data_IF_646138659949
#
_entry.id   IF_646138659949
#
_cell.length_a   1.000
_cell.length_b   1.000
_cell.length_c   1.000
_cell.angle_alpha   90.00
_cell.angle_beta   90.00
_cell.angle_gamma   90.00
#
_symmetry.space_group_name_H-M   'P 1'
#
loop_
_entity.id
_entity.type
_entity.pdbx_description
1 polymer ?
#
# COMPACT_ATOMS: atom_id res chain seq x y z
N UNK A 1 7.74 16.03 -7.11
CA UNK A 1 7.43 15.20 -8.04
C UNK A 1 6.19 14.55 -7.47
N UNK A 2 6.16 13.91 -6.27
CA UNK A 2 4.91 13.09 -5.86
C UNK A 2 3.26 14.09 -5.99
N UNK A 3 3.50 15.41 -5.71
CA UNK A 3 2.04 15.82 -6.14
C UNK A 3 1.86 16.38 -7.78
N UNK A 4 2.99 16.32 -8.34
CA UNK A 4 2.86 16.73 -9.74
C UNK A 4 2.25 15.11 -10.37
N UNK A 5 2.73 14.01 -10.16
CA UNK A 5 1.90 12.64 -10.75
C UNK A 5 0.31 12.39 -10.35
N UNK A 6 0.03 13.31 -9.59
CA UNK A 6 -1.54 13.48 -9.25
C UNK A 6 -2.11 13.88 -10.47
N UNK A 7 -1.67 14.95 -10.89
CA UNK A 7 -2.20 16.02 -12.33
C UNK A 7 -2.93 15.28 -13.13
N UNK A 8 -3.89 15.70 -13.27
CA UNK A 8 -4.84 15.16 -14.28
C UNK A 8 -5.65 14.02 -13.76
N UNK A 9 -5.99 13.49 -12.41
CA UNK A 9 -6.42 12.51 -12.25
C UNK A 9 -7.88 12.78 -11.65
N UNK A 10 -8.75 12.61 -11.81
CA UNK A 10 -10.13 12.78 -10.72
C UNK A 10 -9.74 13.61 -9.48
N UNK A 11 -10.49 15.01 -9.25
CA UNK A 11 -10.64 15.16 -7.97
C UNK A 11 -9.23 15.69 -7.43
N UNK A 12 -8.01 15.61 -8.23
CA UNK A 12 -6.77 17.22 -7.67
C UNK A 12 -6.91 17.80 -8.49
N UNK A 13 -7.18 19.09 -6.96
CA UNK A 13 -6.70 20.24 -7.13
C UNK A 13 -5.73 20.31 -6.31
N UNK A 14 -4.80 21.34 -7.26
CA UNK A 14 -3.44 21.92 -6.69
C UNK A 14 -3.24 22.50 -5.43
N UNK A 15 -4.45 23.61 -4.75
CA UNK A 15 -3.76 24.22 -3.60
C UNK A 15 -4.25 23.14 -2.74
N UNK A 16 -5.56 22.35 -2.21
CA UNK A 16 -6.00 21.23 -1.96
C UNK A 16 -5.02 19.85 -1.97
N UNK A 17 -3.97 19.35 -2.79
CA UNK A 17 -3.30 18.67 -2.92
C UNK A 17 -2.03 18.85 -2.13
N UNK A 18 -1.56 20.11 -2.21
CA UNK A 18 -0.21 20.61 -1.63
C UNK A 18 -0.38 20.95 -0.46
N UNK A 19 -1.86 21.28 0.18
CA UNK A 19 -1.90 21.32 1.59
C UNK A 19 -2.36 19.50 2.26
N UNK A 20 -2.74 19.03 1.72
CA UNK A 20 -3.00 17.55 2.22
C UNK A 20 -1.70 16.71 2.64
N UNK A 21 -0.54 17.48 1.31
CA UNK A 21 1.21 16.75 1.55
C UNK A 21 1.22 17.37 2.74
N UNK A 22 1.04 18.51 2.60
CA UNK A 22 1.86 19.46 3.85
C UNK A 22 1.43 18.95 5.53
N UNK A 23 -0.03 18.94 5.46
CA UNK A 23 -0.46 18.05 6.78
C UNK A 23 -0.18 16.83 7.19
N UNK A 24 0.22 15.86 5.97
CA UNK A 24 0.95 14.97 6.09
C UNK A 24 2.50 15.28 6.85
N UNK A 25 3.00 16.07 5.89
CA UNK A 25 4.61 15.65 6.32
C UNK A 25 4.55 16.83 7.78
N UNK A 26 3.68 17.40 8.37
CA UNK A 26 3.33 18.22 9.53
C UNK A 26 2.87 16.83 10.49
N UNK A 27 2.45 15.90 10.28
CA UNK A 27 2.06 15.43 10.95
C UNK A 27 2.82 13.70 11.48
N UNK A 28 4.04 13.91 10.81
CA UNK A 28 4.96 12.86 10.79
C UNK A 28 6.40 13.93 11.62
N UNK A 29 6.02 15.07 11.43
CA UNK A 29 7.58 15.38 12.00
C UNK A 29 7.11 15.91 13.30
N UNK A 30 5.85 15.76 13.62
CA UNK A 30 5.35 16.09 15.12
C UNK A 30 5.10 14.81 15.91
N UNK A 31 5.37 13.43 15.12
CA UNK A 31 5.50 12.26 15.96
C UNK A 31 6.70 12.42 16.11
N UNK A 32 8.09 12.15 15.11
CA UNK A 32 8.94 12.10 15.26
C UNK A 32 9.43 13.41 16.52
N UNK A 33 9.19 14.13 16.41
CA UNK A 33 9.57 15.55 17.81
C UNK A 33 9.10 14.63 19.29
N UNK A 34 7.88 14.16 19.12
CA UNK A 34 7.84 13.67 19.98
C UNK A 34 8.60 12.56 20.57
N UNK A 35 8.85 11.46 19.64
CA UNK A 35 10.05 10.27 20.27
C UNK A 35 11.09 10.74 20.44
N UNK A 36 11.79 11.69 19.93
CA UNK A 36 12.93 12.36 20.58
C UNK A 36 12.76 12.82 21.67
N UNK A 37 11.66 13.57 21.83
CA UNK A 37 11.42 13.93 23.25
C UNK A 37 11.37 12.67 24.48
N UNK A 38 10.80 11.95 23.95
CA UNK A 38 10.62 10.69 24.69
C UNK A 38 12.02 9.82 25.38
N UNK A 39 13.07 9.81 24.17
CA UNK A 39 14.03 9.29 24.76
C UNK A 39 15.45 10.79 25.10
N UNK A 40 14.63 11.57 25.29
CA UNK A 40 15.70 12.67 25.93
C UNK A 40 16.52 13.22 25.12
N UNK A 41 16.25 13.13 23.88
CA UNK A 41 16.65 14.21 22.30
C UNK A 41 16.41 15.65 22.67
N UNK A 42 17.12 16.42 22.16
CA UNK A 42 16.35 18.35 21.84
C UNK A 42 16.14 18.25 20.61
N UNK A 43 14.99 17.87 20.11
CA UNK A 43 14.35 18.20 18.48
C UNK A 43 14.64 19.84 18.29
N UNK A 44 14.67 19.63 16.45
CA UNK A 44 14.82 21.32 15.98
C UNK A 44 13.17 20.64 15.25
N UNK A 45 12.93 21.69 16.18
CA UNK A 45 11.11 22.22 15.91
C UNK A 45 10.97 22.85 14.24
N UNK A 46 12.10 23.60 13.75
CA UNK A 46 12.50 24.33 12.26
C UNK A 46 12.81 23.56 11.46
N UNK A 47 12.89 22.32 11.69
CA UNK A 47 13.92 21.28 10.52
C UNK A 47 12.88 20.04 10.32
N UNK A 48 12.38 20.32 8.52
CA UNK A 48 11.86 18.88 8.47
C UNK A 48 13.19 17.81 7.57
N UNK A 49 13.20 17.05 8.04
CA UNK A 49 13.86 15.57 7.68
C UNK A 49 13.35 14.77 6.79
N UNK A 50 13.96 13.97 5.82
CA UNK A 50 13.62 13.44 4.63
C UNK A 50 12.47 12.08 4.94
N UNK A 51 12.13 11.61 6.07
CA UNK A 51 11.13 10.76 6.61
C UNK A 51 10.02 11.56 7.31
N UNK A 52 9.96 12.81 7.51
CA UNK A 52 8.92 13.80 7.70
C UNK A 52 8.44 13.82 6.03
N UNK A 53 9.11 14.69 4.91
CA UNK A 53 8.89 14.30 3.72
C UNK A 53 8.18 13.52 2.94
N UNK A 54 8.70 12.24 3.20
CA UNK A 54 8.92 11.00 2.20
C UNK A 54 8.16 9.73 2.95
N UNK A 55 7.77 9.96 4.34
CA UNK A 55 7.29 8.98 5.11
C UNK A 55 8.69 8.20 5.25
N UNK A 56 8.65 6.73 6.48
CA UNK A 56 9.59 5.88 6.91
C UNK A 56 9.93 5.17 5.42
N UNK A 57 11.61 5.08 5.33
CA UNK A 57 11.82 3.80 4.36
C UNK A 57 11.40 2.57 4.56
N UNK A 58 10.40 2.27 3.31
CA UNK A 58 10.21 1.07 3.14
C UNK A 58 11.18 0.28 2.81
N UNK A 59 11.40 -1.30 3.70
CA UNK A 59 11.97 -2.17 4.36
C UNK A 59 12.19 -3.04 3.97
N UNK A 60 12.83 -4.57 3.20
CA UNK A 60 12.07 -5.82 3.56
C UNK A 60 12.12 -6.21 4.81
N UNK A 61 12.95 -6.12 5.75
CA UNK A 61 12.43 -5.93 7.07
C UNK A 61 11.21 -6.03 7.55
N UNK A 62 10.91 -4.16 7.39
CA UNK A 62 9.10 -4.06 7.83
C UNK A 62 8.76 -4.62 7.17
N UNK A 63 8.32 -5.29 5.92
CA UNK A 63 7.31 -5.73 5.08
C UNK A 63 7.51 -7.57 5.82
N UNK A 64 8.61 -7.94 6.09
CA UNK A 64 8.99 -9.19 6.85
C UNK A 64 8.43 -9.39 8.06
N UNK A 65 8.11 -8.56 8.90
CA UNK A 65 7.84 -8.33 10.30
C UNK A 65 6.51 -8.16 10.68
N UNK A 66 5.87 -7.76 9.42
CA UNK A 66 3.87 -8.04 9.23
C UNK A 66 3.58 -9.36 9.46
N UNK A 67 2.39 -9.50 10.11
CA UNK A 67 1.65 -10.60 10.54
C UNK A 67 1.26 -11.32 9.24
N UNK A 68 0.86 -10.12 8.35
CA UNK A 68 -0.06 -10.64 6.90
C UNK A 68 0.83 -11.62 5.80
N UNK A 69 2.17 -11.51 6.10
CA UNK A 69 3.57 -11.74 5.53
C UNK A 69 4.11 -12.96 6.25
N UNK A 70 4.04 -12.98 7.29
CA UNK A 70 4.27 -14.40 8.16
C UNK A 70 3.21 -15.44 7.76
N UNK A 71 1.87 -15.23 7.91
CA UNK A 71 0.93 -15.74 7.61
C UNK A 71 0.91 -16.45 6.29
N UNK A 72 1.44 -15.82 5.29
CA UNK A 72 1.53 -16.46 4.11
C UNK A 72 2.71 -17.33 3.90
N UNK A 73 3.87 -16.94 4.65
CA UNK A 73 4.79 -17.79 4.55
C UNK A 73 4.80 -18.96 5.24
N UNK A 74 3.98 -19.15 6.68
CA UNK A 74 3.19 -20.25 7.15
C UNK A 74 2.83 -21.27 6.63
N UNK A 75 2.21 -20.68 5.39
CA UNK A 75 1.13 -21.71 4.74
C UNK A 75 1.85 -22.67 3.77
N UNK A 76 1.59 -24.02 3.85
CA UNK A 76 2.15 -25.32 3.35
C UNK A 76 2.39 -24.76 1.97
N UNK A 77 3.35 -24.76 1.04
CA UNK A 77 3.33 -24.73 -0.52
C UNK A 77 3.33 -23.17 -0.95
N UNK A 78 2.43 -23.09 -2.27
CA UNK A 78 1.89 -21.79 -2.43
C UNK A 78 3.36 -20.67 -2.52
N UNK A 79 4.31 -21.94 -3.56
CA UNK A 79 5.30 -21.38 -3.92
C UNK A 79 5.45 -20.13 -4.77
N UNK A 80 4.27 -20.26 -5.57
CA UNK A 80 4.63 -19.01 -6.82
C UNK A 80 3.74 -17.83 -6.45
N UNK A 81 2.51 -17.61 -5.41
CA UNK A 81 1.98 -16.85 -4.63
C UNK A 81 3.32 -16.65 -3.69
N UNK A 82 3.97 -16.87 -3.41
CA UNK A 82 5.43 -15.93 -2.23
C UNK A 82 6.39 -15.50 -2.86
N UNK A 83 7.07 -16.12 -4.01
CA UNK A 83 8.06 -15.63 -5.17
C UNK A 83 6.95 -14.26 -5.70
N UNK A 84 6.01 -14.18 -6.14
CA UNK A 84 5.61 -12.91 -6.64
C UNK A 84 5.11 -12.12 -5.56
N UNK A 85 5.15 -11.78 -4.00
CA UNK A 85 5.11 -11.03 -3.35
C UNK A 85 6.46 -10.77 -2.99
N UNK A 86 7.35 -11.56 -2.96
CA UNK A 86 9.02 -11.03 -2.56
C UNK A 86 8.89 -10.40 -3.49
N UNK A 87 8.52 -10.55 -5.04
CA UNK A 87 8.92 -9.88 -6.19
C UNK A 87 8.02 -8.43 -5.90
N UNK A 88 7.16 -8.19 -5.22
CA UNK A 88 6.38 -7.02 -4.85
C UNK A 88 6.97 -6.25 -4.10
N UNK A 89 7.82 -6.90 -2.86
CA UNK A 89 8.21 -6.17 -2.06
C UNK A 89 9.97 -5.57 -2.33
N UNK A 90 9.93 -6.20 -3.52
CA UNK A 90 11.70 -5.71 -3.70
C UNK A 90 11.24 -4.77 -4.47
N UNK A 91 10.15 -4.91 -6.12
CA UNK A 91 9.97 -3.48 -6.58
C UNK A 91 9.64 -2.53 -5.78
N UNK A 92 9.02 -2.27 -4.37
CA UNK A 92 8.78 -1.36 -3.42
C UNK A 92 10.10 -0.46 -2.83
N UNK A 93 10.66 -1.62 -2.41
CA UNK A 93 11.92 -1.24 -2.21
C UNK A 93 13.00 -0.16 -3.10
N UNK A 94 13.35 -1.13 -4.19
CA UNK A 94 13.75 -0.44 -5.52
C UNK A 94 13.18 0.64 -5.91
N UNK A 95 11.27 1.07 -5.79
CA UNK A 95 11.10 2.10 -5.69
C UNK A 95 10.96 3.36 -4.59
N UNK A 96 11.35 3.15 -3.64
CA UNK A 96 11.75 4.24 -2.80
C UNK A 96 13.41 5.08 -2.83
N UNK A 97 14.22 3.72 -3.29
CA UNK A 97 15.67 4.25 -3.99
C UNK A 97 15.28 5.31 -4.98
N UNK A 98 14.50 4.74 -5.84
CA UNK A 98 14.52 5.55 -7.00
C UNK A 98 13.66 7.17 -7.11
N UNK A 99 12.99 7.05 -5.99
CA UNK A 99 12.07 7.93 -5.66
C UNK A 99 13.32 9.55 -5.34
N UNK A 100 14.31 8.90 -4.37
CA UNK A 100 15.60 9.43 -3.54
C UNK A 100 16.26 9.86 -4.51
N UNK A 101 16.61 9.46 -5.41
CA UNK A 101 17.33 9.17 -6.92
C UNK A 101 16.56 10.51 -7.88
N UNK A 102 15.55 10.33 -7.76
CA UNK A 102 14.58 11.50 -8.62
C UNK A 102 14.53 10.27 -9.86
N UNK A 103 14.45 9.23 -9.77
CA UNK A 103 14.20 8.49 -11.09
C UNK A 103 13.06 7.96 -11.62
N UNK A 104 12.79 7.71 -12.69
CA UNK A 104 11.24 6.99 -12.70
C UNK A 104 10.84 6.06 -11.74
N UNK A 105 9.55 5.72 -11.65
CA UNK A 105 9.20 4.43 -10.85
C UNK A 105 8.81 3.76 -11.53
N UNK A 106 8.93 2.17 -11.01
CA UNK A 106 8.14 0.95 -12.05
C UNK A 106 7.25 0.74 -11.39
N UNK A 107 6.28 0.08 -12.22
CA UNK A 107 5.07 -0.19 -11.78
C UNK A 107 4.53 -1.94 -12.64
N UNK A 108 3.91 -2.22 -11.05
CA UNK A 108 3.68 -3.56 -11.95
C UNK A 108 1.88 -3.61 -11.52
N UNK A 109 1.07 -4.40 -12.06
CA UNK A 109 -0.61 -4.54 -12.18
C UNK A 109 -0.98 -5.39 -10.57
N UNK A 110 -1.45 -4.71 -9.86
CA UNK A 110 -1.80 -5.43 -8.81
C UNK A 110 -3.43 -6.78 -8.75
N UNK A 111 -4.12 -7.03 -9.70
CA UNK A 111 -4.82 -7.56 -10.11
C UNK A 111 -4.31 -8.87 -10.27
N UNK A 112 -4.96 -9.68 -9.29
CA UNK A 112 -4.46 -11.32 -9.75
C UNK A 112 -5.91 -12.47 -9.95
N UNK A 113 -5.77 -13.27 -10.23
CA UNK A 113 -6.63 -14.60 -10.43
C UNK A 113 -5.80 -15.63 -9.44
N UNK A 114 -6.42 -16.49 -8.72
CA UNK A 114 -6.23 -17.55 -7.76
C UNK A 114 -6.95 -18.56 -8.10
N UNK A 115 -6.31 -19.56 -8.69
CA UNK A 115 -6.88 -20.92 -9.47
C UNK A 115 -6.49 -22.16 -8.33
N UNK A 116 -7.61 -22.91 -8.26
CA UNK A 116 -7.01 -23.91 -8.21
C UNK A 116 -8.81 -24.72 -7.65
N UNK A 117 -8.49 -26.31 -6.91
CA UNK A 117 -9.65 -26.99 -6.20
C UNK A 117 -10.46 -26.14 -5.71
N UNK A 118 -11.68 -26.26 -5.44
CA UNK A 118 -12.33 -25.95 -3.70
C UNK A 118 -12.06 -26.63 -2.87
N UNK A 119 -12.06 -25.54 -1.86
CA UNK A 119 -11.11 -25.91 -0.47
C UNK A 119 -9.35 -25.29 -0.72
N UNK A 120 -9.04 -25.73 -1.32
CA UNK A 120 -7.26 -25.15 -1.26
C UNK A 120 -6.68 -23.60 -1.10
N UNK A 121 -7.83 -23.16 -0.12
CA UNK A 121 -7.68 -21.91 0.61
C UNK A 121 -7.13 -20.31 -0.18
N UNK A 122 -7.78 -20.37 -1.47
CA UNK A 122 -7.94 -19.20 -2.64
C UNK A 122 -8.51 -18.20 -1.75
N UNK A 123 -9.86 -17.82 -1.19
CA UNK A 123 -10.28 -17.12 -0.44
C UNK A 123 -9.51 -16.75 0.69
N UNK A 124 -8.93 -17.29 1.47
CA UNK A 124 -7.46 -16.79 2.42
C UNK A 124 -6.60 -16.05 1.92
N UNK A 125 -5.75 -16.84 0.83
CA UNK A 125 -4.89 -16.17 0.20
C UNK A 125 -4.95 -14.82 -0.14
N UNK A 126 -6.40 -14.47 -0.74
CA UNK A 126 -6.81 -13.16 -1.34
C UNK A 126 -6.79 -12.39 -0.04
N UNK A 127 -7.61 -12.75 1.27
CA UNK A 127 -7.40 -12.27 2.43
C UNK A 127 -6.03 -11.28 2.51
N UNK A 128 -4.98 -12.45 2.68
CA UNK A 128 -3.64 -12.09 3.11
C UNK A 128 -3.46 -11.44 1.90
N UNK A 129 -3.05 -11.64 0.78
CA UNK A 129 -2.86 -10.79 -0.42
C UNK A 129 -3.68 -9.21 -0.03
N UNK A 130 -4.60 -9.03 0.24
CA UNK A 130 -4.87 -7.82 -0.01
C UNK A 130 -4.84 -6.81 1.76
N UNK A 131 -4.23 -7.55 2.84
CA UNK A 131 -3.87 -7.23 3.77
C UNK A 131 -2.27 -6.65 3.75
N UNK A 132 -1.80 -7.29 3.13
CA UNK A 132 0.02 -7.45 2.28
C UNK A 132 -0.17 -5.93 1.34
N UNK A 133 -0.70 -5.65 0.47
CA UNK A 133 -1.08 -4.52 -0.61
C UNK A 133 -1.07 -3.51 0.75
N UNK A 134 -2.22 -3.73 1.45
CA UNK A 134 -2.06 -2.94 2.54
C UNK A 134 -0.80 -2.47 3.46
N UNK A 135 -0.32 -3.21 3.78
CA UNK A 135 0.68 -3.40 4.56
C UNK A 135 2.09 -2.50 4.03
N UNK A 136 2.07 -2.55 2.19
CA UNK A 136 3.18 -2.26 1.37
C UNK A 136 2.46 -0.82 1.26
N UNK A 137 1.41 -0.18 1.70
CA UNK A 137 0.61 1.27 1.63
C UNK A 137 0.59 1.07 -0.34
N UNK A 138 0.23 -0.26 -0.63
CA UNK A 138 -0.25 0.24 -2.04
C UNK A 138 -2.01 0.14 -2.50
N UNK A 139 -2.47 -0.49 -1.05
CA UNK A 139 -3.42 -0.29 -0.92
C UNK A 139 -3.88 0.47 0.46
N UNK A 140 -5.22 1.83 -0.21
CA UNK A 140 -5.24 2.47 1.51
C UNK A 140 -6.37 1.18 2.32
N UNK A 141 -6.76 0.53 1.99
CA UNK A 141 -7.72 -0.36 3.05
C UNK A 141 -7.25 -2.02 2.74
N UNK A 142 -6.80 -3.28 3.67
CA UNK A 142 -7.13 -4.55 3.92
C UNK A 142 -8.12 -5.38 3.75
N UNK A 143 -9.37 -4.65 3.49
CA UNK A 143 -10.56 -5.11 3.52
C UNK A 143 -11.19 -5.72 1.94
N UNK A 144 -11.39 -7.36 2.16
CA UNK A 144 -11.92 -8.12 1.15
C UNK A 144 -13.53 -7.91 0.69
N UNK A 145 -13.86 -7.09 0.09
CA UNK A 145 -15.48 -7.51 -0.39
C UNK A 145 -15.24 -9.09 -1.48
N UNK A 146 -16.19 -10.23 -0.29
CA UNK A 146 -16.67 -11.15 -1.55
C UNK A 146 -17.40 -10.52 -1.88
N UNK A 147 -17.70 -11.05 -3.25
CA UNK A 147 -18.86 -11.17 -4.23
C UNK A 147 -19.06 -11.95 -5.43
N UNK A 148 -20.02 -12.71 -5.55
CA UNK A 148 -20.78 -13.44 -6.77
C UNK A 148 -20.98 -13.25 -7.62
N UNK A 149 -20.97 -13.66 -9.12
CA UNK A 149 -21.35 -12.89 -10.54
C UNK A 149 -23.25 -12.97 -10.31
N UNK A 150 -23.44 -13.69 -9.22
CA UNK A 150 -25.29 -13.12 -9.29
C UNK A 150 -25.13 -11.62 -8.42
N UNK A 151 -24.43 -10.93 -7.48
CA UNK A 151 -24.35 -9.72 -6.98
C UNK A 151 -23.67 -8.80 -8.05
N UNK A 152 -23.52 -8.70 -9.32
CA UNK A 152 -23.44 -8.21 -10.00
C UNK A 152 -24.48 -7.88 -11.40
N UNK A 153 -25.70 -9.00 -11.34
CA UNK A 153 -26.80 -9.24 -11.95
C UNK A 153 -27.72 -8.68 -11.63
N UNK A 154 -28.14 -7.68 -12.38
CA UNK A 154 -29.24 -6.97 -12.08
C UNK A 154 -30.69 -7.69 -12.50
N UNK A 155 -31.99 -7.63 -11.41
CA UNK A 155 -33.24 -7.95 -11.80
C UNK A 155 -33.84 -7.71 -13.24
N UNK A 156 -32.91 -6.62 -13.93
CA UNK A 156 -33.63 -5.81 -15.27
C UNK A 156 -32.34 -5.14 -15.75
N UNK A 157 -33.06 -4.89 -17.19
CA UNK A 157 -31.80 -4.40 -18.06
C UNK A 157 -31.14 -3.34 -17.55
N UNK A 158 -29.89 -2.88 -17.32
CA UNK A 158 -29.44 -1.63 -16.85
C UNK A 158 -29.28 -1.72 -15.86
N UNK A 159 -29.53 -2.33 -14.64
CA UNK A 159 -29.49 -2.47 -13.19
C UNK A 159 -27.59 -3.05 -12.83
N UNK A 160 -27.73 -3.97 -13.91
CA UNK A 160 -26.11 -4.27 -13.63
C UNK A 160 -24.77 -3.51 -13.62
N UNK A 161 -24.98 -2.55 -14.07
CA UNK A 161 -24.20 -0.68 -13.84
C UNK A 161 -23.97 -0.20 -12.74
N UNK A 162 -25.45 -0.07 -12.06
CA UNK A 162 -25.59 0.13 -10.86
C UNK A 162 -25.27 -0.36 -9.92
N UNK A 163 -24.49 -2.03 -9.84
CA UNK A 163 -24.19 -3.15 -8.74
C UNK A 163 -23.03 -3.08 -8.60
N UNK A 164 -22.20 -2.69 -10.15
CA UNK A 164 -20.92 -2.45 -10.44
C UNK A 164 -20.00 -1.60 -9.76
#
# INVERSE_FOLDING_TARGET
>A
RRLGRRRGTPGFGNARAVRTVFDQVRARQAARIKREQEDGDTPNLFLFVRDDLLGPRVTEQYIHSRDSYRELQAMEGLVPVKELVDTLVTLLVQNAEREELEKPLQYTVLNRIFLGNPGTGKTTVARIYAQLLADMGLLSKGEVLHKNPSDFIGSVLGSSEQQT
#
